data_IF_995929815190
#
_entry.id   IF_995929815190
#
_cell.length_a   1.000
_cell.length_b   1.000
_cell.length_c   1.000
_cell.angle_alpha   90.00
_cell.angle_beta   90.00
_cell.angle_gamma   90.00
#
_symmetry.space_group_name_H-M   'P 1'
#
loop_
_entity.id
_entity.type
_entity.pdbx_description
1 polymer ?
#
# COMPACT_ATOMS: atom_id res chain seq x y z
N UNK A 1 -35.69 22.21 -27.96
CA UNK A 1 -35.84 20.97 -27.07
C UNK A 1 -34.12 20.77 -26.64
N UNK A 2 -33.83 21.37 -25.71
CA UNK A 2 -32.28 21.19 -24.59
C UNK A 2 -32.56 21.69 -23.87
N UNK A 3 -33.90 21.69 -22.78
CA UNK A 3 -33.97 21.41 -21.41
C UNK A 3 -33.95 20.61 -20.28
N UNK A 4 -34.35 19.11 -21.24
CA UNK A 4 -34.20 17.54 -20.15
C UNK A 4 -32.93 17.42 -19.80
N UNK A 5 -32.07 17.35 -20.78
CA UNK A 5 -30.14 17.44 -21.04
C UNK A 5 -29.56 18.10 -19.60
N UNK A 6 -29.91 19.54 -19.16
CA UNK A 6 -29.40 20.09 -18.38
C UNK A 6 -29.63 19.27 -16.83
N UNK A 7 -31.46 19.16 -16.73
CA UNK A 7 -32.05 18.67 -15.64
C UNK A 7 -30.85 17.02 -15.30
N UNK A 8 -30.88 16.78 -16.24
CA UNK A 8 -30.37 14.95 -15.98
C UNK A 8 -29.05 14.88 -15.36
N UNK A 9 -28.09 15.68 -16.13
CA UNK A 9 -26.63 16.38 -16.03
C UNK A 9 -26.17 16.87 -14.49
N UNK A 10 -27.04 17.70 -13.91
CA UNK A 10 -27.24 18.30 -12.59
C UNK A 10 -27.47 17.19 -11.65
N UNK A 11 -28.54 16.34 -11.65
CA UNK A 11 -28.74 15.24 -11.23
C UNK A 11 -28.09 14.30 -11.13
N UNK A 12 -27.03 13.94 -12.13
CA UNK A 12 -25.72 13.15 -12.00
C UNK A 12 -24.84 13.72 -11.02
N UNK A 13 -24.51 15.28 -11.57
CA UNK A 13 -23.50 15.82 -10.70
C UNK A 13 -23.76 15.57 -9.03
N UNK A 14 -25.05 16.05 -8.72
CA UNK A 14 -25.46 15.58 -7.52
C UNK A 14 -25.33 14.75 -6.83
N UNK A 15 -25.75 13.51 -7.33
CA UNK A 15 -25.59 12.06 -6.69
C UNK A 15 -24.25 11.98 -7.00
N UNK A 16 -23.38 12.47 -7.74
CA UNK A 16 -21.69 12.04 -7.69
C UNK A 16 -20.45 12.95 -6.73
N UNK A 17 -21.91 13.96 -6.16
CA UNK A 17 -21.39 15.00 -5.25
C UNK A 17 -21.80 14.53 -4.11
N UNK A 18 -22.74 14.22 -3.83
CA UNK A 18 -23.76 13.34 -2.61
C UNK A 18 -22.92 11.97 -1.96
N UNK A 19 -22.42 11.14 -3.27
CA UNK A 19 -21.12 10.11 -3.30
C UNK A 19 -19.86 10.78 -2.98
N UNK A 20 -19.51 12.22 -3.02
CA UNK A 20 -18.69 12.10 -2.56
C UNK A 20 -18.58 12.05 -1.41
N UNK A 21 -16.94 11.29 -0.69
CA UNK A 21 -16.54 10.59 0.21
C UNK A 21 -16.89 11.96 1.46
N UNK A 22 -17.04 11.78 2.52
CA UNK A 22 -16.81 13.23 3.52
C UNK A 22 -15.85 13.97 3.82
N UNK A 23 -15.01 15.28 3.93
CA UNK A 23 -14.35 15.65 3.47
C UNK A 23 -12.95 15.27 4.24
N UNK A 24 -12.93 14.38 4.93
CA UNK A 24 -12.12 13.49 5.16
C UNK A 24 -11.45 12.74 4.51
N UNK A 25 -12.44 11.90 4.13
CA UNK A 25 -12.11 10.94 2.73
C UNK A 25 -11.16 11.24 1.51
N UNK A 26 -12.02 12.82 1.25
CA UNK A 26 -11.70 13.36 0.18
C UNK A 26 -9.93 13.98 0.58
N UNK A 27 -10.04 14.24 1.74
CA UNK A 27 -8.48 14.58 1.87
C UNK A 27 -7.28 13.18 2.15
N UNK A 28 -7.71 12.52 2.58
CA UNK A 28 -7.11 10.88 2.56
C UNK A 28 -6.88 10.78 1.44
N UNK A 29 -7.78 10.31 0.07
CA UNK A 29 -7.23 10.38 -1.06
C UNK A 29 -6.14 11.32 -1.94
N UNK A 30 -6.72 12.45 -1.66
CA UNK A 30 -5.58 13.82 -2.11
C UNK A 30 -4.43 13.17 -1.53
N UNK A 31 -4.19 12.58 -0.32
CA UNK A 31 -3.02 12.66 0.81
C UNK A 31 -2.21 11.61 0.10
N UNK A 32 -3.39 10.65 -0.37
CA UNK A 32 -2.54 9.35 -1.07
C UNK A 32 -1.99 9.11 -2.15
N UNK A 33 -3.27 10.51 -3.42
CA UNK A 33 -2.88 10.81 -5.10
C UNK A 33 -1.27 11.42 -4.64
N UNK A 34 -1.25 12.50 -4.04
CA UNK A 34 0.05 13.64 -3.80
C UNK A 34 1.20 12.23 -3.50
N UNK A 35 1.33 11.22 -2.50
CA UNK A 35 1.98 10.19 -2.72
C UNK A 35 2.18 9.72 -3.64
N UNK A 36 1.58 9.03 -4.48
CA UNK A 36 1.90 8.63 -5.34
C UNK A 36 2.15 8.96 -6.50
N UNK A 37 2.07 10.21 -6.83
CA UNK A 37 2.66 11.44 -7.89
C UNK A 37 3.92 11.18 -7.65
N UNK A 38 4.16 11.83 -6.53
CA UNK A 38 5.46 11.90 -5.75
C UNK A 38 6.34 10.81 -5.70
N UNK A 39 6.27 9.57 -5.83
CA UNK A 39 7.18 8.70 -6.10
C UNK A 39 6.77 8.26 -7.51
N UNK A 40 5.57 8.26 -8.86
CA UNK A 40 5.83 8.43 -9.93
C UNK A 40 7.13 9.40 -10.64
N UNK A 41 6.86 10.54 -10.11
CA UNK A 41 7.51 11.66 -10.55
C UNK A 41 9.07 11.59 -10.25
N UNK A 42 9.39 11.12 -8.83
CA UNK A 42 10.69 10.68 -8.54
C UNK A 42 11.37 9.31 -8.84
N UNK A 43 11.29 9.06 -9.63
CA UNK A 43 11.78 7.64 -10.44
C UNK A 43 13.21 7.24 -10.99
N UNK A 44 13.57 6.20 -10.33
CA UNK A 44 15.12 6.10 -10.17
C UNK A 44 15.39 4.35 -10.53
N UNK A 45 16.53 4.37 -11.30
CA UNK A 45 16.55 3.33 -11.94
C UNK A 45 17.42 2.27 -11.21
N UNK A 46 18.02 2.97 -10.69
CA UNK A 46 19.73 2.37 -9.67
C UNK A 46 18.88 1.93 -7.97
N UNK A 47 19.15 0.61 -7.55
CA UNK A 47 18.87 0.60 -5.92
C UNK A 47 19.00 0.84 -5.08
N UNK A 48 20.22 1.75 -4.41
CA UNK A 48 20.62 2.59 -3.79
C UNK A 48 19.76 4.20 -3.47
N UNK A 49 19.31 4.86 -4.79
CA UNK A 49 18.42 5.46 -4.78
C UNK A 49 17.10 5.09 -4.58
N UNK A 50 16.62 4.09 -4.92
CA UNK A 50 15.11 3.62 -4.90
C UNK A 50 14.79 3.80 -3.23
N UNK A 51 16.33 2.68 -2.63
CA UNK A 51 15.50 2.45 -0.77
C UNK A 51 15.42 4.19 -0.41
N UNK A 52 16.58 4.99 -0.68
CA UNK A 52 16.18 6.23 -0.04
C UNK A 52 15.07 6.93 -0.43
N UNK A 53 14.50 6.69 -1.64
CA UNK A 53 13.02 7.48 -1.75
C UNK A 53 12.17 6.59 -0.80
N UNK A 54 12.52 5.28 -1.25
CA UNK A 54 10.85 4.98 -0.44
C UNK A 54 11.14 4.88 1.07
N UNK A 55 12.09 5.01 1.44
CA UNK A 55 12.39 5.39 3.28
C UNK A 55 11.48 6.65 3.42
N UNK A 56 12.27 7.70 2.43
CA UNK A 56 11.78 8.87 2.63
C UNK A 56 10.31 9.57 2.38
N UNK A 57 9.79 8.54 1.51
CA UNK A 57 8.36 8.60 1.27
C UNK A 57 7.45 7.48 2.28
N UNK A 58 7.77 6.95 2.39
CA UNK A 58 6.78 5.88 3.53
C UNK A 58 7.15 5.71 4.81
N UNK A 59 8.52 6.02 5.03
CA UNK A 59 8.93 6.26 6.45
C UNK A 59 8.83 7.27 7.19
N UNK A 60 9.67 8.64 6.49
CA UNK A 60 10.40 9.50 6.90
C UNK A 60 8.93 11.08 7.02
N UNK A 61 8.27 10.75 5.88
CA UNK A 61 7.26 11.85 5.53
C UNK A 61 6.41 11.71 7.17
N UNK A 62 5.54 10.65 6.53
CA UNK A 62 4.32 9.92 7.94
C UNK A 62 5.37 9.91 9.24
N UNK A 63 6.50 10.10 9.41
CA UNK A 63 7.08 9.98 11.15
C UNK A 63 7.04 11.26 11.49
N UNK A 64 7.27 12.14 10.19
CA UNK A 64 7.43 13.40 10.64
C UNK A 64 6.16 14.31 11.09
N UNK A 65 5.02 13.66 10.29
CA UNK A 65 3.55 14.13 10.35
C UNK A 65 3.06 13.30 11.75
N UNK A 66 3.34 12.45 12.07
CA UNK A 66 3.37 11.70 13.55
C UNK A 66 4.18 12.54 14.61
N UNK A 67 5.34 13.02 14.11
CA UNK A 67 5.94 13.57 15.23
C UNK A 67 5.23 15.21 15.43
N UNK A 68 4.40 15.61 14.08
CA UNK A 68 4.00 17.10 13.87
C UNK A 68 2.43 17.05 15.05
N UNK A 69 2.02 16.27 14.51
CA UNK A 69 0.65 15.75 14.92
C UNK A 69 0.30 15.03 16.03
N UNK A 70 1.23 14.27 16.57
CA UNK A 70 0.80 13.49 17.65
C UNK A 70 -0.07 13.38 18.71
N UNK A 71 0.38 14.65 19.10
CA UNK A 71 -0.38 15.19 20.30
C UNK A 71 -1.94 15.20 20.32
N UNK A 72 -2.52 15.53 19.37
CA UNK A 72 -3.68 15.36 18.62
C UNK A 72 -4.30 14.19 18.40
N UNK A 73 -3.83 13.28 17.70
CA UNK A 73 -4.07 12.33 17.51
C UNK A 73 -3.95 10.87 18.73
N UNK A 74 -3.03 11.04 19.66
CA UNK A 74 -2.59 10.51 21.40
C UNK A 74 -1.49 9.10 20.47
N UNK A 75 -0.70 9.51 19.70
CA UNK A 75 0.71 9.36 19.39
C UNK A 75 1.25 9.16 20.64
N UNK A 76 1.16 7.50 21.17
CA UNK A 76 2.36 6.56 22.06
C UNK A 76 3.23 6.16 21.42
N UNK A 77 4.50 6.19 21.18
CA UNK A 77 5.57 5.24 20.90
C UNK A 77 6.33 3.99 22.53
N UNK A 78 5.53 3.02 22.19
CA UNK A 78 6.04 1.92 23.19
C UNK A 78 7.71 1.44 22.73
N UNK A 79 8.50 1.97 23.36
CA UNK A 79 9.69 1.64 23.48
C UNK A 79 9.55 0.13 23.18
N UNK A 80 9.20 -0.40 24.09
CA UNK A 80 8.72 -2.22 24.60
C UNK A 80 8.32 -2.69 23.15
N UNK A 81 7.21 -2.37 22.50
CA UNK A 81 6.68 -2.74 21.34
C UNK A 81 7.75 -2.74 20.44
N UNK A 82 8.64 -1.27 19.93
CA UNK A 82 9.07 -1.17 19.00
C UNK A 82 10.59 -1.93 19.32
N UNK A 83 11.29 -2.32 20.58
CA UNK A 83 12.17 -2.99 20.43
C UNK A 83 11.67 -4.58 20.10
N UNK A 84 11.00 -5.08 20.85
CA UNK A 84 9.97 -6.34 20.16
C UNK A 84 10.05 -6.35 18.59
N UNK A 85 9.28 -5.27 17.75
CA UNK A 85 9.71 -6.04 16.72
C UNK A 85 10.61 -5.41 16.32
N UNK A 86 11.45 -4.82 16.68
CA UNK A 86 13.41 -4.80 16.21
C UNK A 86 13.83 -6.19 16.40
N UNK A 87 13.81 -7.03 17.14
CA UNK A 87 14.31 -8.34 17.28
C UNK A 87 13.45 -9.06 16.53
N UNK A 88 12.12 -8.71 16.30
CA UNK A 88 11.17 -10.14 15.50
C UNK A 88 11.69 -10.28 14.29
N UNK A 89 11.46 -8.75 13.92
CA UNK A 89 12.07 -8.23 12.47
C UNK A 89 13.58 -8.74 12.05
N UNK A 90 14.97 -8.49 13.32
CA UNK A 90 15.96 -8.92 13.25
C UNK A 90 16.27 -10.94 13.07
N UNK A 91 15.23 -11.78 13.56
CA UNK A 91 15.06 -13.17 13.81
C UNK A 91 14.53 -13.45 12.49
N UNK A 92 13.34 -12.54 11.78
CA UNK A 92 12.89 -12.83 10.45
C UNK A 92 13.83 -12.66 9.38
N UNK A 93 14.58 -11.69 9.36
CA UNK A 93 15.51 -10.89 8.09
C UNK A 93 16.41 -11.77 7.61
N UNK A 94 16.80 -12.65 8.56
CA UNK A 94 18.18 -13.44 7.59
C UNK A 94 16.96 -14.80 6.67
N UNK A 95 15.82 -15.13 7.23
CA UNK A 95 15.13 -15.91 6.66
C UNK A 95 14.51 -15.11 4.88
N UNK A 96 13.97 -14.03 5.20
CA UNK A 96 13.94 -13.65 4.33
C UNK A 96 15.17 -12.98 3.36
N UNK A 97 16.31 -12.67 3.26
CA UNK A 97 17.29 -12.78 3.00
C UNK A 97 17.87 -14.00 2.17
N UNK A 98 17.90 -14.75 2.98
CA UNK A 98 18.23 -16.36 2.08
C UNK A 98 17.35 -16.80 1.09
N UNK A 99 15.44 -16.78 1.72
CA UNK A 99 14.69 -17.10 1.18
C UNK A 99 14.43 -16.46 -0.26
N UNK A 100 14.43 -14.94 -0.61
CA UNK A 100 14.91 -14.03 -1.69
C UNK A 100 15.77 -14.76 -2.48
N UNK A 101 16.93 -14.60 -1.86
CA UNK A 101 18.28 -15.41 -2.90
C UNK A 101 17.76 -16.39 -3.66
N UNK A 102 16.73 -17.87 -3.11
CA UNK A 102 16.56 -18.45 -3.74
C UNK A 102 16.19 -18.66 -5.25
N UNK A 103 17.14 -19.34 -5.95
CA UNK A 103 16.88 -19.29 -7.50
C UNK A 103 15.44 -19.55 -7.87
N UNK A 104 14.51 -20.67 -7.07
CA UNK A 104 13.11 -21.01 -7.28
C UNK A 104 12.04 -20.16 -6.91
N UNK A 105 12.28 -19.61 -5.44
CA UNK A 105 11.61 -17.89 -5.50
C UNK A 105 12.14 -17.10 -6.77
N UNK A 106 13.05 -16.81 -6.74
CA UNK A 106 13.37 -15.75 -7.64
C UNK A 106 12.82 -16.27 -9.54
N UNK A 107 12.77 -17.55 -9.72
CA UNK A 107 12.54 -17.77 -10.79
C UNK A 107 10.73 -17.53 -10.80
N UNK A 108 9.71 -17.61 -9.53
CA UNK A 108 8.50 -17.15 -9.32
C UNK A 108 8.29 -15.47 -9.12
N UNK A 109 9.26 -14.92 -9.06
CA UNK A 109 9.42 -13.88 -8.53
C UNK A 109 9.63 -12.74 -9.69
N UNK A 110 9.20 -13.05 -11.17
CA UNK A 110 7.96 -12.03 -11.38
C UNK A 110 6.58 -12.39 -10.98
N UNK A 111 5.50 -11.87 -10.62
CA UNK A 111 4.07 -12.12 -10.48
C UNK A 111 4.05 -12.53 -11.66
N UNK A 112 3.84 -13.90 -12.14
CA UNK A 112 3.79 -14.55 -13.42
C UNK A 112 3.65 -13.45 -14.50
N UNK A 113 3.78 -13.61 -15.47
CA UNK A 113 3.54 -12.59 -17.05
C UNK A 113 2.31 -13.03 -17.19
N UNK A 114 1.31 -12.29 -17.29
CA UNK A 114 -0.10 -12.20 -17.29
C UNK A 114 -0.23 -11.50 -18.36
N UNK A 115 -1.57 -11.62 -19.38
CA UNK A 115 -2.04 -11.11 -20.23
C UNK A 115 -3.49 -10.44 -19.99
N UNK A 116 -4.06 -9.52 -20.97
CA UNK A 116 -5.65 -9.49 -20.07
C UNK A 116 -6.75 -10.28 -20.84
N UNK A 117 -6.05 -11.31 -21.57
CA UNK A 117 -7.08 -12.66 -22.11
C UNK A 117 -7.30 -13.07 -20.79
N UNK A 118 -8.94 -13.70 -20.48
CA UNK A 118 -9.54 -13.93 -20.02
C UNK A 118 -8.97 -15.41 -18.93
N UNK A 119 -8.73 -16.32 -20.00
CA UNK A 119 -8.12 -17.74 -19.61
C UNK A 119 -6.57 -17.45 -18.99
N UNK A 120 -5.78 -16.20 -19.27
CA UNK A 120 -4.40 -16.08 -18.46
C UNK A 120 -4.83 -15.06 -17.04
N UNK A 121 -5.98 -14.16 -17.32
CA UNK A 121 -5.77 -13.07 -16.68
C UNK A 121 -6.43 -13.96 -15.13
N UNK A 122 -7.46 -15.20 -15.27
CA UNK A 122 -8.30 -15.46 -14.19
C UNK A 122 -7.58 -16.46 -13.10
N UNK A 123 -6.63 -17.30 -13.98
CA UNK A 123 -5.75 -18.06 -12.75
C UNK A 123 -4.77 -17.18 -12.46
N UNK A 124 -4.25 -16.44 -12.82
CA UNK A 124 -3.41 -15.29 -12.20
C UNK A 124 -4.16 -14.47 -11.66
N UNK A 125 -4.76 -14.58 -11.58
CA UNK A 125 -5.56 -13.28 -10.64
C UNK A 125 -5.98 -14.51 -8.64
N UNK A 126 -6.55 -15.61 -9.66
CA UNK A 126 -6.67 -16.52 -8.16
C UNK A 126 -5.60 -17.14 -7.79
N UNK A 127 -4.14 -16.78 -8.64
CA UNK A 127 -3.05 -17.29 -7.71
C UNK A 127 -2.54 -16.23 -7.31
N UNK A 128 -2.72 -14.92 -7.27
CA UNK A 128 -2.78 -13.61 -6.54
C UNK A 128 -3.20 -13.40 -5.07
N UNK A 129 -4.27 -13.85 -4.89
CA UNK A 129 -5.56 -14.19 -4.37
C UNK A 129 -4.45 -15.44 -3.18
N UNK A 130 -4.89 -16.31 -3.81
CA UNK A 130 -4.56 -17.50 -2.65
C UNK A 130 -2.68 -16.75 -2.00
N UNK A 131 -2.08 -15.89 -2.99
CA UNK A 131 -0.88 -16.24 -2.12
C UNK A 131 -1.34 -14.61 -1.17
N UNK A 132 -1.98 -13.68 -1.35
CA UNK A 132 -2.77 -12.86 -0.34
C UNK A 132 -3.17 -13.01 1.11
N UNK A 133 -4.10 -14.44 0.58
CA UNK A 133 -4.17 -15.12 1.94
C UNK A 133 -3.40 -15.91 2.78
N UNK A 134 -2.25 -16.07 1.82
CA UNK A 134 -1.00 -16.87 2.70
C UNK A 134 -0.06 -16.06 3.62
N UNK A 135 0.11 -15.13 2.65
CA UNK A 135 0.62 -13.35 3.56
C UNK A 135 0.01 -12.92 4.70
N UNK A 136 -1.64 -12.86 4.19
CA UNK A 136 -2.28 -12.55 5.46
C UNK A 136 -2.47 -12.99 6.91
N UNK A 137 -2.83 -14.46 6.28
CA UNK A 137 -2.32 -15.37 7.27
C UNK A 137 -1.39 -16.20 8.07
N UNK A 138 -0.01 -15.51 7.31
CA UNK A 138 1.40 -15.59 7.97
C UNK A 138 1.58 -14.40 9.17
N UNK A 139 1.05 -13.24 8.44
CA UNK A 139 1.18 -11.94 9.20
C UNK A 139 0.20 -11.77 10.30
N UNK A 140 -0.58 -11.91 9.67
CA UNK A 140 -1.82 -11.91 11.01
C UNK A 140 -2.35 -13.11 12.19
N UNK A 141 -2.24 -14.09 11.63
CA UNK A 141 -2.48 -15.36 12.21
C UNK A 141 -0.94 -15.86 13.35
N UNK A 142 0.24 -15.73 12.77
CA UNK A 142 1.21 -15.98 13.31
C UNK A 142 2.02 -15.22 14.45
N UNK A 143 2.11 -13.79 13.57
CA UNK A 143 2.19 -12.47 14.65
C UNK A 143 0.80 -11.87 15.54
N UNK A 144 -0.16 -12.32 15.26
CA UNK A 144 -1.37 -11.47 16.41
C UNK A 144 -1.73 -12.42 17.35
N UNK A 145 -0.92 -13.69 17.75
CA UNK A 145 -1.14 -14.58 18.66
C UNK A 145 0.12 -14.38 19.92
N UNK A 146 0.39 -13.12 20.40
CA UNK A 146 1.69 -12.94 21.31
C UNK A 146 0.91 -11.88 21.90
#
# INVERSE_FOLDING_TARGET
MTDTDDTRTLAVAERLVAALPTPWVGRVLAGGAAIIALRLWWSTSALGPRLVRDLVIFVALPGLLAVRYGGDIGWRVDRTAVRNAALLAGFVAPFYVVGSTLPTVRAYYPAWRTALALGEFLPHAVGLVLVAFAAETYYRGLLCVG
#
